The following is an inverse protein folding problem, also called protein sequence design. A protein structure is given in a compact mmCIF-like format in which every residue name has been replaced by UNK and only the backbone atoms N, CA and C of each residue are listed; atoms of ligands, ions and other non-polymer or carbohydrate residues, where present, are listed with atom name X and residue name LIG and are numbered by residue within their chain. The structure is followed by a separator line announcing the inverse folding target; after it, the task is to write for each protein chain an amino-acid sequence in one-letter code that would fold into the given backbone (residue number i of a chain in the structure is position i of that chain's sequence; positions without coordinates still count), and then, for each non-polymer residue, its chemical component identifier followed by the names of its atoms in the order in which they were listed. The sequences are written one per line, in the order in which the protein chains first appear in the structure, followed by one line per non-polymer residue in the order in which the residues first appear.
data_IF_888518145412
#
_entry.id   IF_888518145412
#
_cell.length_a   1.000
_cell.length_b   1.000
_cell.length_c   1.000
_cell.angle_alpha   90.00
_cell.angle_beta   90.00
_cell.angle_gamma   90.00
#
_symmetry.space_group_name_H-M   'P 1'
#
loop_
_entity.id
_entity.type
_entity.pdbx_description
1 polymer ?
#
# COMPACT_ATOMS: atom_id res chain seq x y z
N UNK A 1 -7.23 -8.04 -3.15
CA UNK A 1 -5.66 -7.27 -3.52
C UNK A 1 -5.57 -6.47 -2.12
N UNK A 2 -6.11 -4.99 -1.97
CA UNK A 2 -5.61 -4.23 -0.76
C UNK A 2 -5.34 -5.44 0.64
N UNK A 3 -6.29 -5.91 1.19
CA UNK A 3 -6.42 -6.69 2.28
C UNK A 3 -5.00 -7.41 2.51
N UNK A 4 -4.64 -8.38 1.54
CA UNK A 4 -3.05 -9.46 1.72
C UNK A 4 -2.14 -8.62 1.51
N UNK A 5 -2.21 -7.51 0.79
CA UNK A 5 -0.79 -6.49 0.27
C UNK A 5 -0.87 -6.04 1.82
N UNK A 6 -1.98 -4.93 2.63
CA UNK A 6 -1.52 -4.65 4.07
C UNK A 6 -1.08 -5.65 5.22
N UNK A 7 -1.76 -6.92 4.79
CA UNK A 7 -1.68 -8.39 5.41
C UNK A 7 0.25 -7.98 5.43
N UNK A 8 1.12 -8.01 4.29
CA UNK A 8 2.33 -7.78 4.17
C UNK A 8 3.35 -6.89 4.37
N UNK A 9 2.80 -5.66 4.59
CA UNK A 9 3.02 -4.27 5.23
C UNK A 9 3.30 -4.81 6.52
N UNK A 10 2.48 -4.99 7.19
CA UNK A 10 2.19 -5.62 8.66
C UNK A 10 3.50 -6.71 8.98
N UNK A 11 3.40 -7.22 8.26
CA UNK A 11 4.59 -8.29 8.45
C UNK A 11 6.35 -7.84 8.47
N UNK A 12 6.28 -6.52 7.22
CA UNK A 12 7.57 -6.07 7.36
C UNK A 12 7.89 -5.02 8.73
N UNK A 13 6.87 -4.40 8.96
CA UNK A 13 6.53 -3.51 10.23
C UNK A 13 6.90 -3.83 11.35
N UNK A 14 6.59 -5.85 11.73
CA UNK A 14 6.75 -6.19 13.03
C UNK A 14 7.90 -7.11 12.90
N UNK A 15 8.81 -6.39 13.87
CA UNK A 15 10.32 -7.30 13.91
C UNK A 15 9.92 -9.04 14.72
N UNK A 16 8.59 -9.36 15.00
CA UNK A 16 8.35 -10.79 15.84
C UNK A 16 7.86 -11.35 14.77
N UNK A 17 7.02 -10.81 13.68
CA UNK A 17 6.55 -11.60 12.83
C UNK A 17 7.52 -11.88 11.47
N UNK A 18 8.45 -10.91 10.90
CA UNK A 18 9.91 -11.33 10.32
C UNK A 18 10.98 -12.17 11.29
N UNK A 19 11.39 -12.87 11.95
CA UNK A 19 11.98 -13.66 13.05
C UNK A 19 13.25 -12.74 13.55
N UNK A 20 12.59 -11.58 13.67
CA UNK A 20 13.73 -10.39 13.70
C UNK A 20 14.82 -9.97 12.53
N UNK A 21 14.46 -10.46 11.52
CA UNK A 21 15.69 -10.38 10.26
C UNK A 21 15.20 -8.63 9.94
N UNK A 22 14.20 -7.72 10.58
CA UNK A 22 14.17 -6.15 10.54
C UNK A 22 14.12 -6.02 11.26
N UNK A 23 14.37 -4.49 12.14
CA UNK A 23 14.15 -3.69 13.32
C UNK A 23 12.46 -3.49 12.82
N UNK A 24 11.73 -3.32 13.88
CA UNK A 24 10.79 -2.89 14.17
C UNK A 24 10.22 -1.33 13.70
N UNK A 25 9.21 -1.21 12.78
CA UNK A 25 8.67 -0.36 11.90
C UNK A 25 10.16 -0.20 10.95
N UNK A 26 11.03 -0.55 10.41
CA UNK A 26 11.90 -0.79 9.92
C UNK A 26 12.44 0.56 10.21
N UNK A 27 13.19 1.13 11.13
CA UNK A 27 13.52 1.77 11.72
C UNK A 27 15.14 1.18 12.62
N UNK A 28 16.38 2.00 12.55
CA UNK A 28 17.56 1.87 13.11
C UNK A 28 17.72 2.07 14.82
N UNK A 29 16.75 3.61 14.73
CA UNK A 29 16.68 4.20 16.37
C UNK A 29 15.54 4.01 16.62
N UNK A 30 14.81 2.59 16.79
CA UNK A 30 13.83 2.66 17.71
C UNK A 30 13.45 3.07 18.78
N UNK A 31 12.55 4.44 19.04
CA UNK A 31 12.50 5.20 20.44
C UNK A 31 12.61 6.47 20.21
N UNK A 32 13.23 7.09 19.60
CA UNK A 32 12.75 8.36 18.79
C UNK A 32 12.01 8.54 17.24
N UNK A 33 12.09 7.23 16.24
CA UNK A 33 11.62 6.92 14.85
C UNK A 33 10.93 6.02 15.51
N UNK A 34 9.60 6.69 14.56
CA UNK A 34 8.41 6.36 14.28
C UNK A 34 8.46 5.37 13.05
N UNK A 35 9.18 5.94 12.47
CA UNK A 35 9.66 4.84 10.75
C UNK A 35 8.15 4.89 9.90
N UNK A 36 7.78 3.41 9.51
CA UNK A 36 7.48 2.85 8.91
C UNK A 36 5.77 2.50 9.68
N UNK A 37 5.54 2.71 10.52
CA UNK A 37 4.43 2.85 12.01
C UNK A 37 3.32 3.24 11.22
N UNK A 38 3.12 4.44 10.55
CA UNK A 38 2.29 5.23 10.52
C UNK A 38 1.71 4.88 8.77
N UNK A 39 2.74 4.81 8.12
CA UNK A 39 2.48 3.86 6.80
C UNK A 39 1.61 2.68 6.52
N UNK A 40 1.79 1.52 7.46
CA UNK A 40 1.12 0.43 8.19
C UNK A 40 -0.83 0.68 8.45
N UNK A 41 -0.42 2.06 9.23
CA UNK A 41 -1.74 2.50 9.96
C UNK A 41 -2.68 3.16 8.44
N UNK A 42 -2.20 4.07 7.45
CA UNK A 42 -2.84 4.82 6.34
C UNK A 42 -3.30 3.37 5.59
N UNK A 43 -2.33 2.10 5.80
CA UNK A 43 -2.98 1.22 4.55
C UNK A 43 -3.94 -0.15 5.51
N UNK A 44 -4.27 -0.19 6.96
CA UNK A 44 -5.41 -0.46 7.26
C UNK A 44 -6.60 -0.05 7.33
N UNK A 45 -6.74 1.41 7.52
CA UNK A 45 -7.35 2.01 7.30
C UNK A 45 -8.33 2.07 5.63
N UNK A 46 -7.06 2.52 4.49
CA UNK A 46 -8.01 1.89 3.26
C UNK A 46 -8.58 1.07 2.80
N UNK A 47 -7.91 -0.44 3.84
CA UNK A 47 -8.42 -1.43 3.78
C UNK A 47 -9.69 -1.65 4.44
N UNK A 48 -9.75 -0.52 5.50
CA UNK A 48 -10.98 -1.33 6.21
C UNK A 48 -12.41 -0.58 5.46
N UNK A 49 -11.84 1.02 4.78
CA UNK A 49 -13.16 1.51 3.98
C UNK A 49 -13.51 0.38 2.69
N UNK A 50 -12.44 -0.09 1.84
CA UNK A 50 -12.39 -0.62 0.86
C UNK A 50 -13.95 -2.11 1.24
N UNK A 51 -13.95 -1.95 2.64
CA UNK A 51 -14.61 -3.64 3.16
C UNK A 51 -16.25 -2.60 3.42
N UNK A 52 -16.33 -1.28 3.20
CA UNK A 52 -17.49 -1.01 3.31
C UNK A 52 -18.28 -0.70 1.78
N UNK A 53 -17.04 -0.34 0.85
CA UNK A 53 -17.46 0.18 -0.48
C UNK A 53 -17.55 -1.19 -1.19
N UNK A 54 -17.26 -2.70 -0.33
CA UNK A 54 -17.50 -3.95 -1.28
C UNK A 54 -19.11 -4.57 -1.18
N UNK A 55 -19.86 -3.71 -0.61
CA UNK A 55 -21.24 -4.35 -0.08
C UNK A 55 -21.73 -3.98 -1.75
N UNK A 56 -22.38 -5.08 -2.19
CA UNK A 56 -22.80 -4.59 -3.94
C UNK A 56 -23.73 -3.47 -3.73
N UNK A 57 -24.08 -2.92 -4.81
CA UNK A 57 -24.72 -1.43 -4.96
C UNK A 57 -26.09 -2.20 -5.66
N UNK A 58 -25.70 -3.09 -6.29
CA UNK A 58 -26.84 -3.79 -7.60
C UNK A 58 -27.66 -4.74 -6.65
N UNK A 59 -27.62 -5.09 -5.17
CA UNK A 59 -28.75 -5.62 -4.44
C UNK A 59 -29.93 -5.00 -3.90
N UNK A 60 -29.59 -3.42 -4.50
CA UNK A 60 -30.85 -2.30 -3.81
C UNK A 60 -31.88 -1.83 -5.51
N UNK A 61 -32.95 -1.93 -5.43
CA UNK A 61 -33.43 -1.30 -6.45
C UNK A 61 -34.39 -0.04 -5.69
N UNK A 62 -34.75 1.03 -6.25
CA UNK A 62 -35.76 1.92 -6.40
C UNK A 62 -36.39 1.63 -7.59
N UNK A 63 -37.96 2.02 -7.73
CA UNK A 63 -38.76 2.11 -8.93
C UNK A 63 -38.89 3.39 -9.31
N UNK A 64 -38.67 3.61 -10.11
CA UNK A 64 -39.28 5.25 -10.69
C UNK A 64 -40.00 5.37 -12.02
N UNK A 65 -40.22 6.42 -12.56
CA UNK A 65 -41.17 6.40 -13.58
C UNK A 65 -42.96 5.82 -13.02
N UNK A 66 -43.22 6.87 -11.99
CA UNK A 66 -44.87 5.52 -11.32
C UNK A 66 -44.46 4.37 -11.55
N UNK A 67 -43.25 3.37 -11.19
CA UNK A 67 -43.11 1.74 -11.25
C UNK A 67 -43.03 1.31 -12.76
N UNK A 68 -43.20 2.20 -13.74
CA UNK A 68 -42.84 2.01 -14.78
C UNK A 68 -41.48 1.29 -15.32
N UNK A 69 -40.67 1.73 -14.46
CA UNK A 69 -38.78 1.22 -13.98
C UNK A 69 -38.86 1.01 -12.79
N UNK A 70 -39.68 -0.17 -12.72
CA UNK A 70 -39.74 -0.88 -11.11
C UNK A 70 -38.03 -2.01 -10.97
N UNK A 71 -37.53 -2.38 -11.51
CA UNK A 71 -36.17 -3.04 -11.76
C UNK A 71 -34.91 -2.48 -12.17
N UNK A 72 -33.71 -1.56 -11.78
CA UNK A 72 -32.70 -1.15 -11.77
C UNK A 72 -31.49 -1.64 -11.31
N UNK A 73 -30.51 -1.63 -11.95
CA UNK A 73 -28.80 -2.25 -11.59
C UNK A 73 -28.38 -1.27 -10.53
N UNK A 74 -28.75 0.00 -10.06
CA UNK A 74 -27.32 0.38 -9.75
C UNK A 74 -26.03 0.21 -10.30
N UNK A 75 -26.19 0.39 -10.99
CA UNK A 75 -24.74 0.17 -12.13
C UNK A 75 -23.84 1.36 -11.79
N UNK A 76 -24.47 2.69 -11.93
CA UNK A 76 -23.14 3.68 -11.85
C UNK A 76 -22.27 3.59 -10.58
N UNK A 77 -23.33 2.97 -9.02
CA UNK A 77 -23.01 3.49 -8.27
C UNK A 77 -22.04 2.33 -7.55
N UNK A 78 -22.23 1.05 -8.51
CA UNK A 78 -21.20 0.08 -8.86
C UNK A 78 -20.04 0.49 -9.11
N UNK A 79 -19.98 1.24 -10.07
CA UNK A 79 -19.25 1.88 -10.91
C UNK A 79 -18.26 3.13 -10.35
N UNK A 80 -18.50 3.37 -9.37
CA UNK A 80 -18.45 4.71 -8.49
C UNK A 80 -17.76 4.07 -7.58
N UNK A 81 -18.30 3.22 -6.59
CA UNK A 81 -17.38 2.26 -5.83
C UNK A 81 -16.37 1.79 -6.07
N UNK A 82 -16.83 1.13 -7.21
CA UNK A 82 -14.97 0.29 -7.86
C UNK A 82 -13.60 1.62 -8.56
N UNK A 83 -14.29 2.41 -8.67
CA UNK A 83 -13.13 3.79 -8.45
C UNK A 83 -12.73 4.31 -7.29
N UNK A 84 -13.24 4.40 -6.92
CA UNK A 84 -12.66 4.44 -4.79
C UNK A 84 -11.65 3.36 -4.49
N UNK A 85 -12.23 1.96 -4.67
CA UNK A 85 -11.30 0.87 -4.25
C UNK A 85 -10.42 1.13 -5.18
N UNK A 86 -9.99 1.12 -6.08
CA UNK A 86 -8.98 0.96 -7.13
C UNK A 86 -7.72 2.42 -6.62
N UNK A 87 -8.39 3.49 -6.92
CA UNK A 87 -7.91 4.12 -5.80
C UNK A 87 -6.64 4.06 -4.47
N UNK A 88 -7.43 3.31 -3.21
CA UNK A 88 -7.51 2.85 -1.93
C UNK A 88 -6.33 2.09 -2.66
N UNK A 89 -6.62 1.03 -3.67
CA UNK A 89 -5.84 -0.04 -4.20
C UNK A 89 -3.73 0.35 -4.32
N UNK A 90 -4.25 1.62 -5.07
CA UNK A 90 -2.82 2.25 -5.38
C UNK A 90 -2.36 2.91 -4.53
N UNK A 91 -2.68 3.49 -3.99
CA UNK A 91 -1.68 3.74 -1.81
C UNK A 91 -1.31 2.30 -1.81
N UNK A 92 -2.37 1.70 -1.40
CA UNK A 92 -1.81 0.11 -0.64
C UNK A 92 -0.70 -0.18 -1.22
N UNK A 93 -0.89 -0.14 -2.44
CA UNK A 93 0.39 -1.19 -2.98
C UNK A 93 1.53 -0.14 -2.81
N UNK A 94 1.94 0.87 -3.07
CA UNK A 94 2.45 2.62 -2.84
C UNK A 94 3.25 2.22 -1.37
N UNK A 95 2.52 1.97 -0.66
CA UNK A 95 2.63 1.88 0.84
C UNK A 95 3.84 0.50 0.93
N UNK A 96 3.04 -1.25 -0.01
CA UNK A 96 3.95 -1.96 0.14
C UNK A 96 4.90 -1.70 -0.52
N UNK A 97 5.30 -1.29 -1.56
CA UNK A 97 6.68 -1.22 -2.41
C UNK A 97 7.69 -0.44 -1.62
N UNK A 98 7.16 1.26 -0.98
CA UNK A 98 7.78 1.67 -0.24
C UNK A 98 8.49 1.04 1.19
N UNK A 99 7.98 0.44 1.89
CA UNK A 99 8.12 -0.14 3.32
C UNK A 99 8.90 -1.87 2.39
N UNK A 100 8.98 -2.57 1.37
CA UNK A 100 9.79 -3.17 0.95
C UNK A 100 10.97 -2.96 0.42
N UNK A 101 11.32 -1.63 -0.28
CA UNK A 101 12.35 -0.96 -0.30
C UNK A 101 13.07 -0.48 0.73
N UNK A 102 12.35 -0.11 1.69
CA UNK A 102 12.94 0.12 3.12
C UNK A 102 13.66 -1.43 3.76
N UNK A 103 13.28 -2.35 3.87
CA UNK A 103 13.10 -3.34 4.38
C UNK A 103 14.59 -4.47 3.50
N UNK A 104 14.79 -3.89 2.19
CA UNK A 104 15.78 -4.71 1.48
C UNK A 104 16.82 -3.52 1.94
N UNK A 105 16.58 -2.26 1.89
CA UNK A 105 18.48 -1.21 2.49
C UNK A 105 18.60 -2.18 4.21
N UNK A 106 17.98 -2.07 4.82
CA UNK A 106 17.70 -2.38 5.99
C UNK A 106 18.64 -3.91 5.96
N UNK A 107 17.87 -4.70 5.02
CA UNK A 107 18.60 -6.25 5.23
C UNK A 107 19.96 -6.13 4.36
N UNK A 108 20.27 -5.19 3.76
CA UNK A 108 21.71 -5.14 2.67
C UNK A 108 22.45 -4.80 3.66
N UNK A 109 22.29 -3.78 4.72
CA UNK A 109 22.99 -3.62 5.81
C UNK A 109 23.78 -4.84 6.93
N UNK A 110 22.83 -5.59 6.99
CA UNK A 110 23.34 -6.84 8.27
C UNK A 110 23.89 -7.62 7.37
N UNK A 111 23.36 -8.18 6.09
CA UNK A 111 23.99 -9.32 5.69
C UNK A 111 24.81 -9.41 4.37
N UNK A 112 25.58 -8.13 4.32
CA UNK A 112 26.29 -7.81 3.01
C UNK A 112 25.74 -7.59 1.98
N UNK A 113 27.04 -5.96 1.40
CA UNK A 113 26.10 -5.09 0.00
C UNK A 113 26.06 -6.25 -1.09
N UNK A 114 27.00 -7.34 -0.95
CA UNK A 114 27.54 -8.76 -2.04
C UNK A 114 25.91 -9.39 -2.17
N UNK A 115 25.21 -9.63 -1.49
CA UNK A 115 23.91 -10.21 -1.42
C UNK A 115 23.32 -9.24 -2.93
N UNK A 116 23.03 -9.83 -3.77
CA UNK A 116 22.28 -9.68 -5.16
C UNK A 116 20.12 -9.77 -4.95
N UNK A 117 19.51 -8.72 -5.57
CA UNK A 117 18.28 -9.04 -5.85
C UNK A 117 18.60 -9.91 -6.80
N UNK A 118 16.76 -10.49 -7.18
CA UNK A 118 16.85 -11.25 -8.41
C UNK A 118 16.48 -10.50 -9.11
N UNK A 119 16.23 -11.22 -10.66
CA UNK A 119 16.61 -10.23 -12.02
C UNK A 119 15.38 -9.29 -12.32
N UNK A 120 14.29 -9.91 -11.46
CA UNK A 120 12.80 -9.33 -11.73
C UNK A 120 12.50 -8.31 -10.64
N UNK A 121 12.95 -8.31 -9.54
CA UNK A 121 13.20 -7.21 -8.24
C UNK A 121 14.37 -6.37 -7.58
N UNK A 122 15.41 -6.36 -8.58
CA UNK A 122 16.19 -5.50 -8.66
C UNK A 122 15.88 -4.26 -9.63
N UNK A 123 15.10 -3.96 -10.63
CA UNK A 123 15.03 -2.89 -11.39
C UNK A 123 13.82 -2.43 -11.02
N UNK A 124 13.34 -2.86 -10.45
CA UNK A 124 12.21 -1.87 -9.55
C UNK A 124 12.57 -1.51 -8.31
N UNK A 125 13.11 -2.01 -7.57
CA UNK A 125 14.11 -1.76 -6.12
C UNK A 125 15.10 -0.23 -6.19
N UNK A 126 15.88 -0.55 -7.41
CA UNK A 126 16.15 0.86 -8.23
C UNK A 126 15.34 1.96 -8.59
N UNK A 127 14.38 1.68 -9.78
CA UNK A 127 13.37 2.58 -9.64
C UNK A 127 12.99 3.16 -8.40
N UNK A 128 13.02 2.48 -7.33
CA UNK A 128 12.07 3.17 -6.43
C UNK A 128 13.03 3.86 -5.71
N UNK A 129 14.20 3.60 -5.79
CA UNK A 129 15.05 4.38 -4.92
C UNK A 129 15.59 5.29 -5.99
N UNK A 130 15.42 5.37 -7.34
CA UNK A 130 15.88 6.76 -7.74
C UNK A 130 14.67 7.53 -7.53
N UNK A 131 13.61 7.55 -6.79
CA UNK A 131 12.52 8.55 -6.70
C UNK A 131 12.44 8.74 -5.00
N UNK A 132 12.41 7.93 -4.48
CA UNK A 132 12.24 7.90 -2.82
C UNK A 132 13.64 7.16 -1.69
N UNK A 133 14.21 8.17 -1.74
CA UNK A 133 15.23 7.85 -0.74
C UNK A 133 14.85 6.69 -0.08
N UNK A 134 15.95 6.51 0.96
CA UNK A 134 16.02 5.60 2.10
C UNK A 134 15.49 6.57 3.41
N UNK A 135 14.52 6.18 3.82
CA UNK A 135 14.34 7.25 5.09
C UNK A 135 14.82 6.61 6.32
N UNK A 136 15.69 7.77 7.08
CA UNK A 136 17.06 7.34 8.05
C UNK A 136 16.25 7.85 9.13
N UNK A 137 15.41 8.49 9.12
CA UNK A 137 14.54 9.32 10.36
C UNK A 137 13.40 10.10 9.87
N UNK A 138 12.22 10.28 11.16
CA UNK A 138 11.42 10.08 10.95
C UNK A 138 11.00 11.20 10.02
N UNK A 139 10.01 11.62 9.01
CA UNK A 139 9.91 12.72 8.30
C UNK A 139 8.73 12.98 7.78
N UNK A 140 8.42 13.72 6.92
CA UNK A 140 6.83 13.74 6.79
C UNK A 140 6.74 12.73 5.12
N UNK A 141 5.78 11.73 5.39
CA UNK A 141 5.84 10.81 4.44
C UNK A 141 4.72 10.92 3.15
N UNK A 142 4.06 11.81 2.99
CA UNK A 142 2.98 12.18 2.19
C UNK A 142 3.70 12.53 0.43
N UNK A 143 4.52 13.33 0.81
CA UNK A 143 5.06 13.35 -0.68
C UNK A 143 6.07 12.04 -1.20
N UNK A 144 6.45 11.05 -0.43
CA UNK A 144 6.91 10.16 -0.62
C UNK A 144 6.41 9.31 -1.37
N UNK A 145 4.62 9.05 -0.46
CA UNK A 145 4.04 8.35 -0.77
C UNK A 145 3.32 8.90 -2.38
N UNK A 146 2.93 9.87 -2.44
CA UNK A 146 2.59 10.57 -3.40
C UNK A 146 3.33 10.15 -4.82
N UNK A 147 5.11 10.08 -4.92
CA UNK A 147 5.56 10.11 -5.43
C UNK A 147 5.39 8.35 -6.33
N UNK A 148 5.06 7.64 -5.06
CA UNK A 148 5.03 6.23 -5.11
C UNK A 148 3.81 5.55 -5.38
N UNK A 149 3.08 6.41 -5.52
CA UNK A 149 1.88 6.40 -6.22
C UNK A 149 1.48 6.65 -7.82
N UNK A 150 2.24 7.77 -7.56
CA UNK A 150 2.29 8.40 -9.15
C UNK A 150 3.29 7.59 -9.96
N UNK A 151 4.51 6.90 -9.86
CA UNK A 151 5.28 5.69 -10.09
C UNK A 151 4.70 4.70 -10.61
N UNK A 152 3.56 4.31 -9.90
CA UNK A 152 2.34 3.32 -10.18
C UNK A 152 1.59 3.71 -11.34
N UNK A 153 1.21 4.73 -11.12
CA UNK A 153 0.21 5.13 -12.06
C UNK A 153 1.02 5.48 -13.51
N UNK A 154 2.68 6.11 -13.49
CA UNK A 154 2.97 6.10 -14.50
C UNK A 154 3.15 4.65 -15.79
N UNK A 155 2.59 3.61 -15.07
CA UNK A 155 3.06 2.23 -15.69
C UNK A 155 4.82 1.99 -15.92
N UNK A 156 5.78 2.39 -14.98
CA UNK A 156 6.60 2.40 -15.04
C UNK A 156 7.58 0.97 -14.44
N UNK A 157 6.47 0.50 -13.02
CA UNK A 157 6.75 -0.75 -12.22
C UNK A 157 5.23 -1.40 -12.41
#
# INVERSE_FOLDING_TARGET
LCNISERRISRLTDEASNSHVLPAFLTENSGINSGFMIVQYTAAALCSENKVLAHPASVDTIPTSANVEDHVSMGLTSALKLRQINENLEYVLALELMTAAQGIDLRKKRIGGDKRLGKGTKPVYEKIRSVIPFVEKDQFMKPLIDRMVELIRSGEI
#
